data_IF_439916825027
#
_entry.id   IF_439916825027
#
_cell.length_a   1.000
_cell.length_b   1.000
_cell.length_c   1.000
_cell.angle_alpha   90.00
_cell.angle_beta   90.00
_cell.angle_gamma   90.00
#
_symmetry.space_group_name_H-M   'P 1'
#
loop_
_entity.id
_entity.type
_entity.pdbx_description
1 polymer ?
#
# COMPACT_ATOMS: atom_id res chain seq x y z
N UNK A 1 6.39 1.52 25.47
CA UNK A 1 7.07 1.32 24.49
C UNK A 1 6.71 2.90 23.69
N UNK A 2 7.56 3.42 23.44
CA UNK A 2 8.28 4.57 22.28
C UNK A 2 7.03 4.44 21.53
N UNK A 3 6.41 5.50 20.95
CA UNK A 3 5.43 5.38 19.37
C UNK A 3 6.48 5.50 18.46
N UNK A 4 7.66 5.74 18.37
CA UNK A 4 8.30 5.64 17.38
C UNK A 4 8.52 3.84 17.11
N UNK A 5 8.84 3.22 18.01
CA UNK A 5 8.58 1.55 18.09
C UNK A 5 7.90 1.07 17.94
N UNK A 6 6.56 2.04 18.13
CA UNK A 6 5.28 1.14 17.47
C UNK A 6 5.07 1.31 16.01
N UNK A 7 5.14 2.65 15.64
CA UNK A 7 5.50 3.14 14.07
C UNK A 7 6.28 2.20 13.41
N UNK A 8 7.28 1.62 14.02
CA UNK A 8 8.48 0.82 13.34
C UNK A 8 7.87 -0.78 13.16
N UNK A 9 6.96 -1.23 14.40
CA UNK A 9 6.87 -2.53 14.36
C UNK A 9 5.62 -2.33 13.35
N UNK A 10 4.67 -1.32 13.29
CA UNK A 10 3.71 -1.16 12.17
C UNK A 10 4.35 -1.16 10.79
N UNK A 11 5.29 -0.45 10.88
CA UNK A 11 6.28 -0.82 9.57
C UNK A 11 6.71 -1.75 8.48
N UNK A 12 6.86 -2.78 9.50
CA UNK A 12 7.31 -4.03 9.41
C UNK A 12 6.03 -5.13 9.01
N UNK A 13 4.78 -4.97 9.56
CA UNK A 13 3.64 -5.19 9.71
C UNK A 13 3.18 -4.93 7.60
N UNK A 14 3.53 -3.95 7.73
CA UNK A 14 3.30 -3.02 6.05
C UNK A 14 3.69 -3.95 5.65
N UNK A 15 5.31 -4.49 5.79
CA UNK A 15 6.16 -4.71 4.83
C UNK A 15 5.77 -6.28 4.69
N UNK A 16 5.64 -7.18 5.61
CA UNK A 16 5.01 -8.33 5.46
C UNK A 16 3.81 -8.62 4.52
N UNK A 17 2.92 -7.75 5.05
CA UNK A 17 1.25 -8.22 4.05
C UNK A 17 1.77 -7.40 2.35
N UNK A 18 2.88 -6.58 2.78
CA UNK A 18 2.61 -6.00 1.49
C UNK A 18 3.58 -7.17 0.21
N UNK A 19 4.45 -8.24 1.02
CA UNK A 19 5.74 -9.26 0.95
C UNK A 19 4.45 -10.35 0.10
N UNK A 20 3.73 -10.93 0.82
CA UNK A 20 2.55 -11.80 0.59
C UNK A 20 1.76 -11.66 -0.26
N UNK A 21 1.13 -10.83 -0.57
CA UNK A 21 0.30 -9.99 -1.36
C UNK A 21 0.76 -9.35 -2.62
N UNK A 22 1.84 -9.25 -2.56
CA UNK A 22 2.89 -8.45 -4.21
C UNK A 22 1.53 -9.22 -5.21
N UNK A 23 2.15 -10.43 -5.59
CA UNK A 23 1.70 -11.12 -6.86
C UNK A 23 -0.17 -10.81 -6.72
N UNK A 24 -0.89 -11.16 -6.17
CA UNK A 24 -2.04 -10.37 -6.00
C UNK A 24 -2.76 -8.81 -6.65
N UNK A 25 -1.82 -7.98 -5.90
CA UNK A 25 -1.50 -6.41 -6.66
C UNK A 25 -1.11 -6.28 -8.00
N UNK A 26 -0.16 -7.16 -8.02
CA UNK A 26 0.74 -7.20 -9.75
C UNK A 26 -0.07 -8.22 -10.39
N UNK A 27 -0.94 -8.85 -10.30
CA UNK A 27 -2.12 -9.45 -11.04
C UNK A 27 -3.00 -8.76 -11.50
N UNK A 28 -3.74 -7.82 -10.72
CA UNK A 28 -4.35 -6.64 -10.96
C UNK A 28 -3.92 -5.67 -11.86
N UNK A 29 -2.80 -5.08 -11.12
CA UNK A 29 -1.56 -4.09 -11.77
C UNK A 29 -1.70 -4.81 -13.50
N UNK A 30 -0.82 -6.29 -14.00
CA UNK A 30 -1.00 -6.57 -15.39
C UNK A 30 -2.43 -6.53 -16.03
N UNK A 31 -3.24 -7.42 -15.36
CA UNK A 31 -5.09 -6.98 -15.82
C UNK A 31 -5.33 -5.41 -16.77
N UNK A 32 -4.89 -4.61 -15.87
CA UNK A 32 -5.30 -2.90 -15.89
C UNK A 32 -4.23 -2.55 -16.93
N UNK A 33 -3.34 -3.00 -17.18
CA UNK A 33 -1.57 -2.74 -17.72
C UNK A 33 -1.06 -3.71 -17.93
N UNK A 34 -1.73 -4.06 -19.13
CA UNK A 34 -0.86 -5.34 -19.74
C UNK A 34 0.40 -4.89 -20.51
N UNK A 35 1.29 -5.84 -19.76
CA UNK A 35 3.23 -4.58 -19.97
C UNK A 35 4.39 -6.38 -19.64
N UNK A 36 3.71 -7.29 -19.46
CA UNK A 36 4.42 -8.51 -19.09
C UNK A 36 4.17 -9.52 -19.72
N UNK A 37 3.42 -9.78 -21.14
CA UNK A 37 3.22 -10.48 -22.16
C UNK A 37 4.66 -11.27 -22.69
N UNK A 38 5.79 -9.88 -22.84
CA UNK A 38 6.66 -10.36 -23.93
C UNK A 38 8.15 -9.87 -23.07
N UNK A 39 8.21 -10.80 -21.90
CA UNK A 39 9.30 -10.38 -21.31
C UNK A 39 10.47 -11.35 -21.43
N UNK A 40 11.65 -11.04 -22.19
CA UNK A 40 12.92 -11.94 -22.80
C UNK A 40 13.34 -12.13 -21.55
N UNK A 41 13.86 -13.35 -21.05
CA UNK A 41 14.81 -13.86 -20.07
C UNK A 41 14.41 -13.62 -18.06
N UNK A 42 13.23 -13.54 -18.37
CA UNK A 42 12.68 -13.19 -16.46
C UNK A 42 11.17 -13.66 -16.48
N UNK A 43 11.35 -14.45 -15.53
CA UNK A 43 9.89 -14.91 -14.99
C UNK A 43 8.87 -14.23 -15.07
N UNK A 44 7.64 -14.32 -16.10
CA UNK A 44 6.49 -13.42 -15.81
C UNK A 44 6.01 -13.53 -14.14
N UNK A 45 6.19 -14.38 -13.08
CA UNK A 45 5.88 -13.73 -11.95
C UNK A 45 6.24 -13.14 -11.20
N UNK A 46 8.01 -13.35 -11.39
CA UNK A 46 8.36 -12.23 -10.78
C UNK A 46 8.22 -10.62 -11.04
N UNK A 47 8.59 -10.55 -12.10
CA UNK A 47 8.27 -9.35 -12.48
C UNK A 47 6.38 -8.88 -11.68
N UNK A 48 5.31 -9.65 -12.11
CA UNK A 48 4.03 -9.12 -11.17
C UNK A 48 3.95 -9.14 -10.05
N UNK A 49 5.40 -9.95 -9.65
CA UNK A 49 5.35 -10.08 -7.71
C UNK A 49 5.99 -8.26 -7.09
N UNK A 50 7.09 -8.21 -8.50
CA UNK A 50 8.08 -7.24 -8.34
C UNK A 50 7.45 -5.77 -8.46
N UNK A 51 6.14 -5.69 -8.99
CA UNK A 51 5.56 -4.00 -10.07
C UNK A 51 4.37 -4.40 -8.59
N UNK A 52 3.91 -5.73 -8.58
CA UNK A 52 2.55 -5.97 -7.30
C UNK A 52 2.83 -5.39 -6.06
N UNK A 53 4.42 -5.32 -5.54
CA UNK A 53 5.10 -4.76 -3.98
C UNK A 53 4.64 -3.28 -3.78
N UNK A 54 5.08 -2.52 -4.58
CA UNK A 54 4.89 -0.98 -4.34
C UNK A 54 3.57 -0.66 -4.41
N UNK A 55 2.76 -1.21 -4.92
CA UNK A 55 0.80 -1.14 -4.83
C UNK A 55 0.93 -1.74 -3.29
N UNK A 56 0.80 -3.03 -3.00
CA UNK A 56 0.25 -3.70 -2.15
C UNK A 56 0.96 -2.88 -0.56
N UNK A 57 2.04 -2.13 -1.10
CA UNK A 57 2.75 -1.46 -0.04
C UNK A 57 2.55 -0.15 0.25
N UNK A 58 1.78 0.64 -1.13
CA UNK A 58 1.01 2.08 -0.78
C UNK A 58 -0.60 1.91 -0.09
N UNK A 59 -0.78 0.67 -0.14
CA UNK A 59 -2.51 0.35 -0.21
C UNK A 59 -2.22 0.03 2.02
N UNK A 60 -1.31 -0.69 2.11
CA UNK A 60 -1.13 -1.09 3.45
C UNK A 60 -0.64 0.07 4.44
N UNK A 61 0.27 0.88 3.39
CA UNK A 61 0.94 2.37 4.15
C UNK A 61 -0.37 3.04 5.01
N UNK A 62 -0.89 3.33 3.89
CA UNK A 62 -2.21 3.96 4.16
C UNK A 62 -3.01 3.57 5.27
N UNK A 63 -3.71 2.23 4.94
CA UNK A 63 -4.70 2.03 5.60
C UNK A 63 -4.10 1.48 6.89
N UNK A 64 -3.29 1.08 7.29
CA UNK A 64 -2.16 0.45 8.70
C UNK A 64 -2.25 1.58 9.39
N UNK A 65 -1.64 2.75 8.99
CA UNK A 65 -0.98 3.91 8.91
C UNK A 65 -1.73 4.71 9.50
N UNK A 66 -3.09 4.78 8.74
CA UNK A 66 -4.53 5.77 9.15
C UNK A 66 -5.17 4.75 10.22
N UNK A 67 -5.17 3.64 10.64
CA UNK A 67 -6.28 3.20 11.57
C UNK A 67 -5.14 2.93 12.84
N UNK A 68 -3.73 2.93 12.86
CA UNK A 68 -3.03 2.40 14.12
C UNK A 68 -1.87 3.52 14.18
N UNK A 69 -1.29 4.14 13.38
CA UNK A 69 -0.05 5.32 13.61
C UNK A 69 -0.41 5.87 15.49
N UNK A 70 0.73 5.91 15.72
CA UNK A 70 0.56 6.56 17.46
C UNK A 70 1.45 8.11 16.57
N UNK A 71 0.77 9.68 17.33
CA UNK A 71 1.53 10.39 17.19
C UNK A 71 1.29 11.02 15.54
N UNK A 72 2.35 11.57 14.92
CA UNK A 72 1.66 12.80 13.75
C UNK A 72 1.33 11.32 12.84
N UNK A 73 0.91 10.86 12.70
CA UNK A 73 0.03 10.05 11.20
C UNK A 73 0.30 10.46 10.01
N UNK A 74 0.00 11.49 9.79
CA UNK A 74 0.18 12.11 8.51
C UNK A 74 1.28 12.06 7.95
N UNK A 75 2.33 12.63 8.75
CA UNK A 75 3.57 12.72 8.40
C UNK A 75 3.94 11.27 8.02
N UNK A 76 4.35 10.85 9.15
CA UNK A 76 4.68 9.09 8.71
C UNK A 76 3.70 8.59 7.29
N UNK A 77 2.67 8.90 7.00
CA UNK A 77 2.41 8.39 5.51
C UNK A 77 2.81 8.85 4.68
N UNK A 78 2.94 10.60 4.77
CA UNK A 78 3.88 11.09 4.37
C UNK A 78 4.83 10.63 3.17
N UNK A 79 5.58 10.39 4.93
CA UNK A 79 7.36 9.98 4.17
C UNK A 79 7.73 8.47 4.04
N UNK A 80 6.44 7.86 4.07
CA UNK A 80 6.44 6.05 3.91
C UNK A 80 6.09 6.15 2.22
N UNK A 81 5.68 7.01 2.20
CA UNK A 81 4.89 7.07 0.50
C UNK A 81 5.90 8.03 -0.50
N UNK A 82 6.95 8.59 -0.18
CA UNK A 82 7.97 9.23 -0.87
C UNK A 82 8.29 8.42 -1.63
N UNK A 83 9.01 6.52 -1.30
CA UNK A 83 10.14 6.20 -2.54
C UNK A 83 9.07 5.70 -3.23
N UNK A 84 7.70 4.94 -2.85
CA UNK A 84 7.02 4.29 -3.87
C UNK A 84 6.32 5.65 -4.79
N UNK A 85 6.09 6.47 -4.54
CA UNK A 85 5.60 7.72 -5.25
C UNK A 85 6.85 7.99 -6.88
N UNK A 86 7.79 8.11 -6.14
CA UNK A 86 9.37 8.31 -7.03
C UNK A 86 9.27 7.29 -7.84
N UNK A 87 8.99 6.48 -7.50
CA UNK A 87 9.03 5.16 -8.38
C UNK A 87 8.45 5.18 -9.68
N UNK A 88 6.85 5.53 -8.95
CA UNK A 88 5.96 5.29 -10.51
C UNK A 88 6.36 6.88 -11.15
N UNK A 89 6.76 7.60 -10.47
CA UNK A 89 7.23 9.03 -11.46
C UNK A 89 7.96 9.03 -12.00
N UNK A 90 9.01 8.16 -11.83
CA UNK A 90 10.03 8.20 -13.07
C UNK A 90 10.26 6.65 -13.92
N UNK A 91 9.43 5.45 -13.28
CA UNK A 91 9.75 4.51 -14.04
C UNK A 91 8.01 4.42 -14.83
N UNK A 92 6.99 4.74 -14.46
CA UNK A 92 5.96 4.39 -15.13
C UNK A 92 4.46 5.66 -14.83
N UNK A 93 4.85 6.81 -15.48
CA UNK A 93 3.82 7.88 -15.33
C UNK A 93 2.86 7.73 -15.90
N UNK A 94 2.71 7.07 -17.06
CA UNK A 94 1.39 6.25 -17.76
C UNK A 94 0.58 5.99 -16.59
N UNK A 95 0.71 4.43 -16.08
CA UNK A 95 -0.01 4.37 -14.69
C UNK A 95 -0.12 4.81 -13.18
N UNK A 96 0.40 6.30 -12.78
CA UNK A 96 0.19 7.07 -11.61
C UNK A 96 -1.22 7.28 -10.91
N UNK A 97 -2.21 6.62 -11.79
CA UNK A 97 -3.53 6.75 -11.30
C UNK A 97 -3.62 5.55 -10.87
N UNK A 98 -3.28 4.42 -11.02
CA UNK A 98 -3.64 3.72 -10.00
C UNK A 98 -3.03 3.77 -9.10
N UNK A 99 -1.57 4.16 -8.37
CA UNK A 99 -1.66 3.74 -6.93
C UNK A 99 -1.82 5.08 -6.35
N UNK A 100 -2.59 6.27 -6.72
CA UNK A 100 -3.50 6.91 -6.11
C UNK A 100 -4.84 6.76 -6.02
N UNK A 101 -5.19 5.77 -6.85
CA UNK A 101 -6.62 5.24 -7.10
C UNK A 101 -6.68 4.26 -5.50
N UNK A 102 -6.07 3.51 -5.51
CA UNK A 102 -5.49 2.66 -4.95
C UNK A 102 -5.22 2.89 -3.30
N UNK A 103 -4.62 3.93 -2.88
CA UNK A 103 -4.58 5.13 -2.04
C UNK A 103 -5.83 5.35 -1.75
N UNK A 104 -6.60 6.21 -2.15
CA UNK A 104 -8.17 6.20 -1.88
C UNK A 104 -9.11 5.14 -1.69
N UNK A 105 -9.03 4.25 -2.06
CA UNK A 105 -9.80 2.66 -1.45
C UNK A 105 -8.96 2.57 -0.28
N UNK A 106 -7.50 2.82 0.20
CA UNK A 106 -7.12 2.49 1.28
C UNK A 106 -7.37 3.67 2.38
N UNK A 107 -7.56 4.38 2.34
CA UNK A 107 -8.27 5.79 3.20
C UNK A 107 -10.08 5.38 3.60
N UNK A 108 -10.53 5.59 1.81
CA UNK A 108 -12.26 5.07 2.61
C UNK A 108 -12.25 4.02 3.22
N UNK A 109 -11.94 2.60 3.31
CA UNK A 109 -11.81 1.64 3.41
C UNK A 109 -11.61 1.72 5.39
N UNK A 110 -10.40 2.71 5.75
CA UNK A 110 -9.63 3.44 7.10
C UNK A 110 -10.49 4.08 7.85
N UNK A 111 -11.51 5.10 6.74
CA UNK A 111 -12.38 5.76 7.58
C UNK A 111 -13.72 5.17 7.67
N UNK A 112 -14.31 3.83 7.07
CA UNK A 112 -15.16 3.11 7.44
C UNK A 112 -14.90 2.23 8.48
N UNK A 113 -13.64 1.82 8.59
CA UNK A 113 -13.52 0.44 9.81
C UNK A 113 -13.18 1.19 11.04
N UNK A 114 -12.76 2.63 10.93
CA UNK A 114 -13.08 3.54 12.32
C UNK A 114 -14.19 4.04 12.60
N UNK A 115 -15.25 4.40 11.56
CA UNK A 115 -16.67 4.58 12.03
C UNK A 115 -17.46 3.37 12.67
N UNK A 116 -17.16 2.29 12.14
CA UNK A 116 -17.62 0.95 12.44
C UNK A 116 -17.55 1.00 14.08
N UNK A 117 -15.81 0.65 14.06
CA UNK A 117 -15.23 0.63 15.49
C UNK A 117 -15.52 1.56 16.26
N UNK A 118 -15.94 2.99 15.85
CA UNK A 118 -16.28 3.99 17.04
C UNK A 118 -18.45 3.65 17.39
N UNK A 119 -18.64 3.35 16.37
CA UNK A 119 -20.12 2.94 16.44
C UNK A 119 -20.92 1.91 17.41
N UNK A 120 -19.80 0.93 17.51
CA UNK A 120 -19.63 -0.56 18.29
C UNK A 120 -19.47 -0.29 19.56
N UNK A 121 -18.65 0.64 20.06
CA UNK A 121 -18.14 1.32 21.38
C UNK A 121 -19.05 2.62 22.02
N UNK A 122 -20.25 2.61 21.42
CA UNK A 122 -20.70 3.51 22.26
C UNK A 122 -22.52 2.60 21.73
N UNK A 123 -22.71 1.69 21.64
CA UNK A 123 -23.83 0.53 22.48
C UNK A 123 -23.29 0.11 23.51
N UNK A 124 -22.27 -0.64 23.24
CA UNK A 124 -21.56 -1.37 24.59
C UNK A 124 -21.12 -0.38 25.57
#
# INVERSE_FOLDING_TARGET
MNNFVKNILLLIIVLALSYYTAEYFGTWYDKFSPQYDNTLGVSKALLISLAGFPFAYIFFTILLFKLFSFGNRNKWIGWLLVPPLLFFGSGDIQHIYLPIVLGLIALGLSKLISTITTKSKQIN
#
